data_IF_014967284374
#
_entry.id   IF_014967284374
#
_cell.length_a   1.000
_cell.length_b   1.000
_cell.length_c   1.000
_cell.angle_alpha   90.00
_cell.angle_beta   90.00
_cell.angle_gamma   90.00
#
_symmetry.space_group_name_H-M   'P 1'
#
loop_
_entity.id
_entity.type
_entity.pdbx_description
1 polymer ?
#
# COMPACT_ATOMS: atom_id res chain seq x y z
N UNK A 1 9.49 5.55 -5.79
CA UNK A 1 8.74 5.79 -6.59
C UNK A 1 8.25 5.38 -7.90
N UNK A 2 9.03 5.83 -9.01
CA UNK A 2 8.94 6.10 -10.32
C UNK A 2 8.43 4.65 -10.76
N UNK A 3 9.36 3.88 -10.30
CA UNK A 3 9.84 2.45 -10.79
C UNK A 3 8.58 1.46 -10.06
N UNK A 4 8.17 1.69 -8.90
CA UNK A 4 6.99 1.16 -8.04
C UNK A 4 5.40 1.67 -9.07
N UNK A 5 5.93 2.88 -9.31
CA UNK A 5 4.14 3.65 -10.34
C UNK A 5 4.21 2.97 -11.49
N UNK A 6 5.29 2.85 -11.95
CA UNK A 6 5.21 2.30 -13.21
C UNK A 6 5.04 0.85 -13.01
N UNK A 7 5.32 -0.17 -12.52
CA UNK A 7 5.08 -1.37 -12.32
C UNK A 7 3.08 -1.29 -11.77
N UNK A 8 3.07 -0.86 -11.07
CA UNK A 8 1.57 -1.07 -10.80
C UNK A 8 0.75 -0.55 -11.95
N UNK A 9 0.86 1.04 -12.76
CA UNK A 9 0.15 0.86 -13.72
C UNK A 9 0.33 -0.30 -14.95
N UNK A 10 1.28 -0.60 -15.23
CA UNK A 10 1.31 -2.02 -16.20
C UNK A 10 0.77 -3.24 -15.42
N UNK A 11 1.24 -3.31 -14.31
CA UNK A 11 0.71 -4.70 -13.91
C UNK A 11 -0.49 -4.74 -13.25
N UNK A 12 -1.23 -3.43 -12.31
CA UNK A 12 -2.58 -3.16 -12.14
C UNK A 12 -3.69 -2.86 -13.36
N UNK A 13 -2.78 -2.38 -14.42
CA UNK A 13 -3.74 -1.82 -15.48
C UNK A 13 -4.62 0.00 -15.04
N UNK A 14 -3.88 0.22 -13.74
CA UNK A 14 -4.19 1.60 -13.30
C UNK A 14 -3.61 2.63 -14.13
N UNK A 15 -4.17 3.86 -13.89
CA UNK A 15 -3.19 5.20 -14.12
C UNK A 15 -2.20 5.70 -13.47
N UNK A 16 -1.39 6.07 -13.85
CA UNK A 16 0.42 6.64 -13.08
C UNK A 16 -0.06 7.26 -11.78
N UNK A 17 -0.93 8.60 -11.94
CA UNK A 17 -1.52 9.24 -10.94
C UNK A 17 -2.50 8.23 -9.80
N UNK A 18 -3.28 7.20 -10.07
CA UNK A 18 -4.09 5.91 -9.25
C UNK A 18 -2.77 5.95 -8.80
N UNK A 19 -1.78 4.88 -9.55
CA UNK A 19 -0.80 4.07 -8.67
C UNK A 19 -0.41 4.90 -8.00
N UNK A 20 0.31 6.04 -7.67
CA UNK A 20 0.70 7.27 -6.53
C UNK A 20 -0.20 7.03 -5.52
N UNK A 21 -1.77 7.45 -5.86
CA UNK A 21 -2.22 7.74 -4.47
C UNK A 21 -2.74 6.15 -3.53
N UNK A 22 -2.82 5.00 -4.69
CA UNK A 22 -2.82 3.74 -4.04
C UNK A 22 -1.70 3.59 -3.14
N UNK A 23 -0.40 3.77 -3.81
CA UNK A 23 0.94 3.19 -2.96
C UNK A 23 0.93 4.23 -1.39
N UNK A 24 0.39 5.38 -1.77
CA UNK A 24 0.39 6.30 -0.74
C UNK A 24 -0.51 5.49 0.73
N UNK A 25 -2.14 5.37 0.19
CA UNK A 25 -2.56 4.44 0.75
C UNK A 25 -2.51 3.80 1.75
N UNK A 26 -1.97 2.24 0.67
CA UNK A 26 -1.32 1.12 1.52
C UNK A 26 -0.18 1.23 2.26
N UNK A 27 0.71 2.22 1.80
CA UNK A 27 1.33 2.25 2.86
C UNK A 27 1.64 3.01 4.01
N UNK A 28 0.67 4.01 3.90
CA UNK A 28 0.03 4.46 5.17
C UNK A 28 -1.16 3.28 6.19
N UNK A 29 -1.66 2.48 5.43
CA UNK A 29 -2.48 1.82 6.06
C UNK A 29 -1.28 0.50 6.64
N UNK A 30 -0.23 0.02 6.48
CA UNK A 30 0.85 -0.91 6.90
C UNK A 30 1.41 0.40 7.87
N UNK A 31 2.16 1.17 7.83
CA UNK A 31 2.73 2.27 8.78
C UNK A 31 1.41 1.89 10.18
N UNK A 32 0.08 2.30 10.08
CA UNK A 32 0.04 2.36 11.40
C UNK A 32 -0.77 0.93 12.08
N UNK A 33 -0.84 0.29 11.14
CA UNK A 33 -1.54 -1.32 11.11
C UNK A 33 -0.53 -2.48 11.35
N UNK A 34 0.67 -2.17 10.64
CA UNK A 34 1.54 -3.37 10.91
C UNK A 34 3.13 -3.22 11.41
N UNK A 35 3.65 -3.78 11.96
CA UNK A 35 5.06 -3.60 12.48
C UNK A 35 5.78 -2.86 11.73
N UNK A 36 6.01 -1.10 12.82
CA UNK A 36 5.94 0.19 12.41
C UNK A 36 7.71 -0.25 11.48
N UNK A 37 8.45 -1.14 12.82
CA UNK A 37 9.93 -1.03 12.05
C UNK A 37 10.32 -1.33 10.89
N UNK A 38 9.55 -2.33 10.66
CA UNK A 38 9.91 -2.76 9.54
C UNK A 38 9.46 -2.27 7.96
N UNK A 39 7.70 -1.88 8.37
CA UNK A 39 6.97 -1.04 7.59
C UNK A 39 8.28 0.33 6.94
N UNK A 40 8.83 1.02 8.41
CA UNK A 40 9.61 1.94 7.89
C UNK A 40 10.82 1.78 6.90
N UNK A 41 11.29 0.30 7.33
CA UNK A 41 12.39 -0.20 6.68
C UNK A 41 12.32 -0.10 5.26
N UNK A 42 10.72 -0.53 4.63
CA UNK A 42 10.38 -0.69 3.35
C UNK A 42 10.10 0.58 2.65
N UNK A 43 9.48 1.39 3.26
CA UNK A 43 9.36 2.73 3.04
C UNK A 43 10.21 3.99 2.78
N UNK A 44 11.11 3.53 3.63
CA UNK A 44 12.53 3.97 3.68
C UNK A 44 13.67 3.67 1.63
N UNK A 45 13.20 2.56 1.58
CA UNK A 45 13.78 1.72 0.06
C UNK A 45 12.97 2.57 -1.31
N UNK A 46 11.86 3.17 -0.47
CA UNK A 46 10.93 4.27 -2.06
C UNK A 46 11.05 5.38 -1.60
N UNK A 47 11.59 5.93 -2.18
CA UNK A 47 12.11 7.53 -2.54
C UNK A 47 10.32 8.12 -2.57
N UNK A 48 10.53 8.86 -1.93
CA UNK A 48 9.30 9.73 -2.17
C UNK A 48 7.66 9.09 -1.63
N UNK A 49 8.00 7.71 -0.83
CA UNK A 49 6.48 7.60 -0.11
C UNK A 49 6.08 8.03 0.68
N UNK A 50 7.12 8.59 1.61
CA UNK A 50 6.76 9.59 2.53
C UNK A 50 5.69 10.98 1.97
N UNK A 51 6.13 11.48 1.32
CA UNK A 51 5.31 12.80 0.13
C UNK A 51 3.54 11.86 -0.24
N UNK A 52 3.63 10.62 -0.85
CA UNK A 52 2.65 10.15 -0.65
C UNK A 52 1.73 9.48 0.18
N UNK A 53 2.59 9.08 1.26
CA UNK A 53 1.29 9.01 2.59
C UNK A 53 0.98 10.33 2.90
N UNK A 54 1.75 10.83 2.90
CA UNK A 54 1.37 12.64 3.70
C UNK A 54 0.18 12.91 3.04
N UNK A 55 0.06 13.06 1.36
CA UNK A 55 -0.95 13.38 0.42
C UNK A 55 -2.05 12.50 1.13
N UNK A 56 -1.79 11.09 0.70
CA UNK A 56 -3.06 9.91 1.27
C UNK A 56 -3.95 10.55 2.36
N UNK A 57 -3.02 11.14 3.67
CA UNK A 57 -3.08 11.44 5.20
C UNK A 57 -4.28 12.38 5.17
N UNK A 58 -3.91 13.61 4.09
CA UNK A 58 -4.48 15.07 4.26
C UNK A 58 -6.31 14.69 4.07
N UNK A 59 -6.62 13.25 3.93
CA UNK A 59 -7.90 13.13 4.09
C UNK A 59 -8.31 12.35 5.33
N UNK A 60 -7.33 12.34 6.18
CA UNK A 60 -7.42 11.42 7.87
C UNK A 60 -8.51 11.83 8.74
N UNK A 61 -9.52 12.76 8.38
CA UNK A 61 -10.57 12.37 9.03
C UNK A 61 -11.33 11.94 8.61
N UNK A 62 -11.68 11.71 7.64
CA UNK A 62 -12.41 10.91 7.10
C UNK A 62 -12.65 9.61 7.25
N UNK A 63 -11.01 8.63 6.99
CA UNK A 63 -10.52 7.81 7.42
C UNK A 63 -10.77 7.34 8.62
N UNK A 64 -10.67 8.02 9.71
CA UNK A 64 -10.60 8.04 11.22
C UNK A 64 -12.55 7.81 11.94
N UNK A 65 -13.29 8.90 11.09
CA UNK A 65 -14.23 8.47 11.18
C UNK A 65 -14.95 6.85 11.02
N UNK A 66 -14.69 6.38 10.01
CA UNK A 66 -14.96 5.19 9.14
C UNK A 66 -14.03 4.03 9.72
N UNK A 67 -13.10 4.21 10.72
CA UNK A 67 -12.73 3.34 11.16
C UNK A 67 -11.66 3.01 10.51
N UNK A 68 -10.51 2.40 10.71
CA UNK A 68 -9.33 2.03 10.46
C UNK A 68 -9.21 0.28 9.87
N UNK A 69 -7.81 -0.60 9.38
CA UNK A 69 -8.40 -1.71 8.83
C UNK A 69 -8.17 -1.43 7.38
N UNK A 70 -8.42 -2.97 6.83
CA UNK A 70 -8.19 -3.15 5.35
C UNK A 70 -9.66 -3.11 4.52
N UNK A 71 -10.48 -3.10 5.42
CA UNK A 71 -11.60 -2.31 5.01
C UNK A 71 -11.90 -0.83 4.31
N UNK A 72 -11.35 -0.01 5.31
CA UNK A 72 -10.80 1.52 4.94
C UNK A 72 -9.83 1.49 4.10
N UNK A 73 -9.02 0.66 3.38
CA UNK A 73 -8.41 0.76 2.49
C UNK A 73 -9.00 0.63 1.12
N UNK A 74 -9.53 -0.90 1.56
CA UNK A 74 -10.47 -1.46 -0.10
C UNK A 74 -11.47 -0.57 -0.24
N UNK A 75 -11.96 0.32 0.72
CA UNK A 75 -13.18 1.37 0.18
C UNK A 75 -12.42 2.36 -0.34
N UNK A 76 -11.28 3.07 -0.13
CA UNK A 76 -10.59 3.98 -0.41
C UNK A 76 -10.11 3.99 -1.89
N UNK A 77 -9.80 2.72 -2.44
CA UNK A 77 -9.36 2.10 -3.48
C UNK A 77 -10.77 1.77 -4.09
N UNK A 78 -11.52 1.20 -3.82
CA UNK A 78 -12.60 1.30 -5.38
C UNK A 78 -12.81 3.11 -5.29
N UNK A 79 -12.69 3.77 -4.34
CA UNK A 79 -13.43 5.39 -4.76
C UNK A 79 -12.30 6.03 -5.57
N UNK A 80 -11.05 5.43 -6.02
CA UNK A 80 -10.50 5.72 -6.86
C UNK A 80 -10.28 4.88 -8.56
N UNK A 81 -11.41 4.07 -8.19
CA UNK A 81 -12.23 3.49 -9.59
C UNK A 81 -11.42 2.52 -9.64
N UNK A 82 -10.38 1.86 -8.73
CA UNK A 82 -10.01 0.70 -8.96
C UNK A 82 -11.42 -1.12 -8.47
N UNK A 83 -11.25 -1.96 -9.18
CA UNK A 83 -11.92 -3.25 -9.07
C UNK A 83 -11.21 -4.14 -8.03
N UNK A 84 -11.87 -5.01 -7.96
CA UNK A 84 -11.46 -6.65 -7.16
C UNK A 84 -9.93 -6.61 -8.12
N UNK A 85 -10.04 -6.96 -8.64
CA UNK A 85 -8.92 -7.73 -9.97
C UNK A 85 -7.64 -6.96 -9.21
N UNK A 86 -7.90 -4.79 -9.85
CA UNK A 86 -6.82 -4.35 -9.50
C UNK A 86 -6.40 -4.06 -8.57
N UNK A 87 -7.28 -4.27 -7.52
CA UNK A 87 -6.30 -4.51 -6.14
C UNK A 87 -5.63 -5.43 -5.34
N UNK A 88 -5.93 -6.66 -6.13
CA UNK A 88 -5.11 -8.21 -5.88
C UNK A 88 -3.93 -7.70 -6.27
N UNK A 89 -3.92 -6.85 -7.80
CA UNK A 89 -2.66 -6.69 -8.60
C UNK A 89 -1.40 -5.71 -8.04
N UNK A 90 -2.87 -4.98 -7.78
CA UNK A 90 -1.72 -3.94 -6.32
C UNK A 90 -1.05 -4.73 -5.25
N UNK A 91 -1.67 -5.64 -4.44
CA UNK A 91 -1.30 -6.15 -3.46
C UNK A 91 -0.13 -6.77 -3.53
N UNK A 92 0.04 -7.75 -5.07
CA UNK A 92 0.81 -8.57 -5.53
C UNK A 92 2.20 -7.87 -5.32
N UNK A 93 1.94 -7.28 -6.65
CA UNK A 93 3.16 -6.04 -6.81
C UNK A 93 3.86 -5.31 -5.41
N UNK A 94 3.36 -4.78 -5.22
CA UNK A 94 3.70 -4.30 -3.58
C UNK A 94 3.94 -5.48 -2.86
N UNK A 95 3.85 -6.16 -2.99
CA UNK A 95 4.77 -7.69 -2.16
C UNK A 95 5.90 -8.19 -2.15
N UNK A 96 5.30 -8.08 -4.02
CA UNK A 96 6.72 -8.72 -4.74
C UNK A 96 7.72 -7.43 -4.59
N UNK A 97 7.51 -6.03 -5.08
CA UNK A 97 8.61 -5.11 -4.62
C UNK A 97 9.44 -5.12 -3.09
N UNK A 98 8.21 -5.24 -2.30
CA UNK A 98 8.75 -5.55 -1.52
C UNK A 98 9.69 -6.35 -0.73
N UNK A 99 9.62 -7.80 -1.21
CA UNK A 99 10.57 -8.58 -1.10
C UNK A 99 11.59 -8.83 -1.61
N UNK A 100 11.67 -7.68 -2.97
CA UNK A 100 12.83 -7.42 -3.84
C UNK A 100 13.56 -6.37 -3.09
N UNK A 101 13.07 -5.57 -2.09
CA UNK A 101 13.97 -4.29 -0.97
C UNK A 101 14.24 -4.51 -0.35
N UNK A 102 13.75 -4.78 0.88
CA UNK A 102 13.74 -5.63 2.07
C UNK A 102 13.72 -7.07 2.47
N UNK A 103 13.46 -7.74 1.94
CA UNK A 103 14.22 -9.55 1.28
C UNK A 103 12.29 -9.82 2.14
N UNK A 104 12.66 -11.46 1.54
CA UNK A 104 11.31 -12.39 1.80
C UNK A 104 10.79 -12.08 3.55
N UNK A 105 11.35 -12.21 4.23
CA UNK A 105 11.59 -12.58 5.77
C UNK A 105 11.16 -11.04 6.15
N UNK A 106 11.45 -10.54 6.30
CA UNK A 106 11.00 -9.17 6.68
C UNK A 106 9.53 -8.98 6.12
N UNK A 107 9.47 -8.98 4.28
CA UNK A 107 8.07 -8.33 3.86
C UNK A 107 7.12 -9.45 4.53
N UNK A 108 7.66 -10.81 5.18
CA UNK A 108 6.50 -12.00 5.34
C UNK A 108 6.37 -11.29 6.86
N UNK A 109 6.81 -10.76 7.40
CA UNK A 109 6.72 -10.54 8.85
C UNK A 109 6.08 -9.24 8.63
N UNK A 110 6.18 -8.26 7.47
CA UNK A 110 4.86 -7.07 8.04
C UNK A 110 3.61 -7.75 7.59
N UNK A 111 3.25 -8.65 6.14
CA UNK A 111 2.05 -9.84 6.23
C UNK A 111 1.59 -9.86 7.28
N UNK A 112 2.40 -10.74 8.15
CA UNK A 112 1.84 -11.40 8.92
C UNK A 112 0.94 -11.34 10.55
N UNK A 113 2.08 -9.48 10.04
CA UNK A 113 1.70 -8.59 11.43
C UNK A 113 0.71 -7.80 11.26
N UNK A 114 0.07 -7.75 10.16
CA UNK A 114 -0.76 -6.23 9.30
C UNK A 114 -2.12 -7.54 9.25
N UNK A 115 -2.94 -7.12 10.85
CA UNK A 115 -4.70 -7.64 10.23
C UNK A 115 -5.11 -8.05 8.67
N UNK A 116 -5.39 -8.75 8.10
CA UNK A 116 -6.18 -9.51 7.07
C UNK A 116 -5.20 -9.19 5.86
N UNK A 117 -3.92 -8.75 6.12
CA UNK A 117 -3.10 -8.84 5.03
C UNK A 117 -3.04 -10.25 4.36
N UNK A 118 -2.89 -11.21 5.31
CA UNK A 118 -2.53 -12.35 5.18
C UNK A 118 -3.16 -13.45 3.55
N UNK A 119 -4.48 -12.37 3.51
CA UNK A 119 -5.07 -13.80 2.34
C UNK A 119 -4.72 -12.77 1.47
N UNK A 120 -4.03 -11.73 0.98
CA UNK A 120 -3.94 -11.31 -0.24
C UNK A 120 -2.49 -12.08 -0.53
N UNK A 121 -1.77 -12.40 0.31
CA UNK A 121 -0.27 -13.03 -0.26
C UNK A 121 -0.37 -14.25 -0.62
#
# INVERSE_FOLDING_TARGET
MDELIGRLAFKAGIDSVVAEKTIGIVLGFLRNEGPSDKVQALIDQIPGAEAAIAASSSNGGFSRLMGGGLMAVGTRLMALGLGMNEIQGVARELFRFGRDKIGADQMGEIISGTPGLSQFA
#
